data_IF_755944109386
#
_entry.id   IF_755944109386
#
_cell.length_a   1.000
_cell.length_b   1.000
_cell.length_c   1.000
_cell.angle_alpha   90.00
_cell.angle_beta   90.00
_cell.angle_gamma   90.00
#
_symmetry.space_group_name_H-M   'P 1'
#
loop_
_entity.id
_entity.type
_entity.pdbx_description
1 polymer ?
#
# COMPACT_ATOMS: atom_id res chain seq x y z
N UNK A 1 4.58 -5.21 -2.01
CA UNK A 1 3.16 -3.85 -1.71
C UNK A 1 2.94 -3.60 -0.78
N UNK A 2 2.43 -4.11 0.07
CA UNK A 2 1.66 -3.64 1.39
C UNK A 2 3.34 -2.89 2.08
N UNK A 3 4.29 -3.78 2.22
CA UNK A 3 5.81 -3.02 2.80
C UNK A 3 6.16 -1.85 2.57
N UNK A 4 6.12 -1.46 0.73
CA UNK A 4 6.38 -0.02 0.16
C UNK A 4 4.97 0.77 0.77
N UNK A 5 3.98 0.45 0.68
CA UNK A 5 3.18 1.39 1.02
C UNK A 5 3.22 1.44 2.57
N UNK A 6 3.16 1.19 3.50
CA UNK A 6 3.73 1.00 4.95
C UNK A 6 5.21 2.03 5.21
N UNK A 7 5.58 2.07 4.49
CA UNK A 7 7.50 3.13 4.18
C UNK A 7 6.85 4.49 4.06
N UNK A 8 5.93 4.59 2.81
CA UNK A 8 4.96 5.73 2.61
C UNK A 8 4.72 6.29 3.33
N UNK A 9 3.40 6.01 4.10
CA UNK A 9 3.07 6.23 5.25
C UNK A 9 3.94 6.61 6.54
N UNK A 10 4.30 6.12 6.91
CA UNK A 10 5.60 6.52 7.70
C UNK A 10 7.27 7.69 7.13
N UNK A 11 6.97 7.62 5.78
CA UNK A 11 7.45 8.77 5.22
C UNK A 11 6.74 9.98 5.09
N UNK A 12 5.20 9.87 4.84
CA UNK A 12 4.62 11.15 4.93
C UNK A 12 4.41 11.99 5.97
N UNK A 13 4.32 10.76 6.86
CA UNK A 13 4.03 11.39 8.85
C UNK A 13 5.70 12.26 9.20
N UNK A 14 6.41 11.77 8.66
CA UNK A 14 8.14 12.45 9.01
C UNK A 14 8.09 13.71 8.11
N UNK A 15 7.08 13.89 6.80
CA UNK A 15 6.90 14.91 6.40
C UNK A 15 8.70 14.93 5.38
N UNK A 16 8.69 13.75 5.32
CA UNK A 16 10.01 13.22 4.33
C UNK A 16 9.68 13.03 2.96
N UNK A 17 9.56 13.30 1.76
CA UNK A 17 9.03 13.67 0.27
C UNK A 17 9.84 12.64 -0.34
N UNK A 18 11.37 12.91 -0.30
CA UNK A 18 11.75 11.69 -1.28
C UNK A 18 12.16 10.13 -0.58
N UNK A 19 11.85 10.13 0.63
CA UNK A 19 11.27 8.64 0.78
C UNK A 19 9.95 8.49 0.88
N UNK A 20 9.13 9.14 1.05
CA UNK A 20 7.83 8.76 0.14
C UNK A 20 7.88 8.37 -1.26
N UNK A 21 8.62 9.48 -2.70
CA UNK A 21 8.48 9.23 -3.54
C UNK A 21 9.58 7.80 -4.47
N UNK A 22 10.77 7.63 -3.27
CA UNK A 22 10.90 6.06 -3.59
C UNK A 22 10.09 5.06 -3.37
N UNK A 23 9.63 5.38 -2.11
CA UNK A 23 8.76 4.27 -1.73
C UNK A 23 7.69 4.01 -2.59
N UNK A 24 7.13 5.08 -3.06
CA UNK A 24 5.82 5.33 -4.04
C UNK A 24 6.20 4.68 -5.39
N UNK A 25 7.35 4.70 -5.69
CA UNK A 25 8.12 4.26 -6.84
C UNK A 25 8.62 2.32 -6.97
N UNK A 26 8.94 2.33 -5.60
CA UNK A 26 8.95 0.94 -5.88
C UNK A 26 7.19 -0.02 -6.04
N UNK A 27 6.53 0.74 -5.19
CA UNK A 27 5.11 -0.04 -4.93
C UNK A 27 4.34 0.31 -6.48
N UNK A 28 4.82 1.32 -6.81
CA UNK A 28 4.49 1.21 -8.60
C UNK A 28 5.47 0.01 -9.33
N UNK A 29 5.97 -0.19 -9.49
CA UNK A 29 7.19 -1.38 -10.02
C UNK A 29 6.56 -2.59 -9.80
N UNK A 30 6.29 -3.22 -8.08
CA UNK A 30 5.44 -3.93 -7.65
C UNK A 30 4.26 -4.38 -8.36
N UNK A 31 3.60 -3.51 -8.48
CA UNK A 31 2.07 -3.11 -9.13
C UNK A 31 2.33 -3.72 -10.85
N UNK A 32 3.32 -3.04 -11.45
CA UNK A 32 3.23 -3.16 -12.59
C UNK A 32 3.97 -4.71 -12.74
N UNK A 33 4.60 -5.40 -12.01
CA UNK A 33 4.87 -6.99 -12.41
C UNK A 33 3.57 -7.26 -11.87
N UNK A 34 2.78 -7.05 -10.93
CA UNK A 34 1.63 -8.17 -10.32
C UNK A 34 1.04 -8.28 -11.97
N UNK A 35 0.77 -7.17 -12.65
CA UNK A 35 0.01 -7.01 -13.83
C UNK A 35 0.53 -8.22 -15.39
N UNK A 36 2.17 -8.04 -14.88
CA UNK A 36 2.45 -8.59 -15.87
C UNK A 36 2.56 -10.04 -15.80
N UNK A 37 2.39 -10.62 -14.89
CA UNK A 37 2.17 -11.87 -14.02
C UNK A 37 0.71 -12.40 -14.26
N UNK A 38 -0.08 -11.72 -14.69
CA UNK A 38 -1.62 -11.93 -14.96
C UNK A 38 -2.16 -12.18 -13.71
N UNK A 39 -2.20 -11.60 -12.75
CA UNK A 39 -2.68 -11.37 -11.46
C UNK A 39 -3.65 -9.74 -11.09
N UNK A 40 -4.71 -10.02 -12.06
CA UNK A 40 -5.53 -9.05 -12.22
C UNK A 40 -6.33 -8.15 -10.71
N UNK A 41 -6.58 -9.10 -9.87
CA UNK A 41 -7.39 -8.86 -8.84
C UNK A 41 -5.90 -8.31 -7.47
N UNK A 42 -5.06 -8.83 -7.47
CA UNK A 42 -3.83 -7.99 -7.18
C UNK A 42 -3.64 -7.01 -7.52
N UNK A 43 -3.38 -6.51 -8.90
CA UNK A 43 -3.13 -5.40 -9.64
C UNK A 43 -4.24 -4.37 -8.98
N UNK A 44 -5.79 -4.83 -9.15
CA UNK A 44 -6.68 -3.56 -8.85
C UNK A 44 -7.01 -3.56 -7.26
N UNK A 45 -6.82 -3.97 -6.40
CA UNK A 45 -6.22 -3.62 -5.06
C UNK A 45 -4.85 -3.09 -4.79
N UNK A 46 -4.19 -3.08 -5.71
CA UNK A 46 -2.60 -2.33 -5.31
C UNK A 46 -3.00 -0.87 -5.79
N UNK A 47 -3.68 -0.99 -7.01
CA UNK A 47 -3.94 -0.03 -7.56
C UNK A 47 -4.91 1.08 -6.56
N UNK A 48 -5.60 0.58 -6.19
CA UNK A 48 -6.83 0.85 -4.79
C UNK A 48 -6.28 1.54 -3.65
N UNK A 49 -5.22 0.96 -3.35
CA UNK A 49 -4.28 0.89 -1.99
C UNK A 49 -3.62 2.47 -2.24
N UNK A 50 -3.08 2.12 -3.85
CA UNK A 50 -1.73 3.86 -3.77
C UNK A 50 -3.17 4.88 -4.11
N UNK A 51 -4.38 4.93 -4.76
CA UNK A 51 -5.65 5.82 -4.85
C UNK A 51 -5.62 6.42 -3.14
N UNK A 52 -6.06 5.39 -2.43
CA UNK A 52 -6.14 5.74 -1.44
C UNK A 52 -4.74 6.65 -0.56
N UNK A 53 -3.82 5.98 -0.99
CA UNK A 53 -2.33 6.82 -0.08
C UNK A 53 -2.78 8.16 -0.53
N UNK A 54 -2.79 8.21 -1.95
CA UNK A 54 -3.04 9.47 -2.38
C UNK A 54 -3.83 10.66 -1.90
N UNK A 55 -5.00 10.08 -1.75
CA UNK A 55 -5.90 11.11 -0.77
C UNK A 55 -5.36 10.87 0.59
N UNK A 56 -5.33 10.10 1.04
CA UNK A 56 -4.94 9.98 2.71
C UNK A 56 -3.92 11.11 3.02
N UNK A 57 -2.84 11.19 2.30
CA UNK A 57 -1.90 12.29 2.73
C UNK A 57 -2.10 13.53 2.94
N UNK A 58 -3.45 13.95 2.74
CA UNK A 58 -4.00 15.19 2.42
C UNK A 58 -4.04 16.23 4.06
N UNK A 59 -4.10 15.17 4.68
CA UNK A 59 -4.12 15.32 6.48
C UNK A 59 -3.47 13.70 7.47
N UNK A 60 -3.12 14.34 8.28
CA UNK A 60 -3.10 13.39 9.60
C UNK A 60 -3.69 12.28 9.92
N UNK A 61 -5.24 13.09 9.94
CA UNK A 61 -5.99 12.17 10.32
C UNK A 61 -6.74 10.94 9.16
N UNK A 62 -6.68 11.49 8.10
CA UNK A 62 -7.01 10.35 6.75
C UNK A 62 -5.59 9.34 7.21
N UNK A 63 -4.51 9.72 7.27
CA UNK A 63 -3.41 8.86 6.89
C UNK A 63 -3.21 8.10 8.09
N UNK A 64 -3.80 8.59 9.12
CA UNK A 64 -3.80 7.30 10.57
C UNK A 64 -5.09 6.09 10.44
N UNK A 65 -6.14 6.71 9.80
CA UNK A 65 -7.04 6.15 9.55
C UNK A 65 -7.21 4.99 8.20
N UNK A 66 -5.95 5.29 7.16
CA UNK A 66 -5.76 5.05 6.04
C UNK A 66 -4.81 3.32 7.08
N UNK A 67 -3.94 4.29 7.30
CA UNK A 67 -2.92 3.20 8.23
C UNK A 67 -3.41 1.62 8.74
N UNK A 68 -4.57 2.18 9.63
CA UNK A 68 -5.39 1.16 10.42
C UNK A 68 -6.40 0.45 9.15
N UNK A 69 -7.00 0.96 8.10
CA UNK A 69 -7.04 0.12 7.18
C UNK A 69 -6.36 -1.01 6.46
N UNK A 70 -5.15 -0.39 6.53
CA UNK A 70 -4.07 -1.48 5.09
C UNK A 70 -3.68 -2.20 6.55
N UNK A 71 -3.55 -1.74 7.64
CA UNK A 71 -3.20 -3.11 8.34
C UNK A 71 -4.51 -4.15 8.50
N UNK A 72 -5.62 -3.60 9.02
CA UNK A 72 -6.74 -4.78 8.73
C UNK A 72 -6.76 -5.38 7.57
N UNK A 73 -6.75 -5.03 6.00
CA UNK A 73 -6.58 -5.81 5.32
C UNK A 73 -5.41 -6.78 5.30
N UNK A 74 -4.19 -6.66 5.53
CA UNK A 74 -2.55 -7.33 5.41
C UNK A 74 -3.21 -8.60 6.25
N UNK A 75 -3.74 -8.50 7.26
CA UNK A 75 -4.22 -9.02 8.55
C UNK A 75 -4.57 -9.78 7.55
N UNK A 76 -5.60 -9.61 7.01
CA UNK A 76 -6.81 -10.68 6.36
C UNK A 76 -6.24 -11.59 5.55
N UNK A 77 -5.50 -11.07 4.29
CA UNK A 77 -4.54 -11.49 3.66
C UNK A 77 -3.80 -12.91 4.52
N UNK A 78 -2.98 -12.74 5.49
CA UNK A 78 -2.33 -13.52 5.70
C UNK A 78 -3.07 -14.47 6.42
N UNK A 79 -3.95 -14.02 7.13
CA UNK A 79 -5.23 -15.28 7.42
C UNK A 79 -5.95 -15.85 6.80
N UNK A 80 -5.96 -15.70 5.95
CA UNK A 80 -6.76 -16.25 4.51
C UNK A 80 -4.99 -17.55 3.99
N UNK A 81 -3.96 -16.99 3.29
CA UNK A 81 -2.89 -17.50 3.20
C UNK A 81 -3.19 -19.19 4.24
N UNK A 82 -3.10 -18.68 5.37
CA UNK A 82 -3.12 -19.68 6.63
C UNK A 82 -4.02 -20.92 6.51
N UNK A 83 -5.39 -20.45 6.39
CA UNK A 83 -6.32 -21.44 5.62
C UNK A 83 -6.67 -22.12 4.17
N UNK A 84 -5.72 -22.29 3.80
CA UNK A 84 -5.28 -22.70 2.24
C UNK A 84 -4.47 -22.93 1.83
N UNK A 85 -3.49 -23.09 2.96
CA UNK A 85 -2.30 -23.37 2.94
C UNK A 85 -1.80 -25.07 3.67
#
# INVERSE_FOLDING_TARGET
LGADVSRCITAAKEGNETRYEDSLSRAYRTLEDLHKTARPEAYEEGLLMLRGLALARITPESLASFQTSLNSLIGAFASRRFVFA
#
